data_IF_903551663298
#
_entry.id   IF_903551663298
#
_cell.length_a   1.000
_cell.length_b   1.000
_cell.length_c   1.000
_cell.angle_alpha   90.00
_cell.angle_beta   90.00
_cell.angle_gamma   90.00
#
_symmetry.space_group_name_H-M   'P 1'
#
loop_
_entity.id
_entity.type
_entity.pdbx_description
1 polymer ?
#
# COMPACT_ATOMS: atom_id res chain seq x y z
N UNK A 1 3.94 -7.33 -0.34
CA UNK A 1 3.23 -6.73 -0.97
C UNK A 1 3.37 -6.33 -2.72
N UNK A 2 2.37 -7.36 -3.71
CA UNK A 2 2.67 -6.93 -4.95
C UNK A 2 1.71 -7.06 -6.15
N UNK A 3 1.70 -6.96 -7.45
CA UNK A 3 0.60 -7.04 -8.20
C UNK A 3 1.93 -7.14 -10.13
N UNK A 4 1.37 -7.10 -10.61
CA UNK A 4 1.45 -7.68 -12.19
C UNK A 4 1.92 -6.32 -12.82
N UNK A 5 1.53 -4.95 -12.25
CA UNK A 5 1.66 -3.29 -12.49
C UNK A 5 1.64 -3.45 -13.88
N UNK A 6 1.26 -4.08 -14.85
CA UNK A 6 0.59 -4.11 -16.28
C UNK A 6 -0.50 -4.55 -16.56
N UNK A 7 -1.46 -5.00 -16.22
CA UNK A 7 -2.66 -4.91 -16.33
C UNK A 7 -3.54 -3.72 -16.69
N UNK A 8 -5.10 -3.96 -16.84
CA UNK A 8 -5.68 -2.70 -16.80
C UNK A 8 -6.43 -2.32 -15.32
N UNK A 9 -5.73 -3.28 -14.44
CA UNK A 9 -6.39 -2.84 -12.99
C UNK A 9 -5.01 -2.39 -12.45
N UNK A 10 -4.47 -2.34 -12.78
CA UNK A 10 -3.14 -1.78 -12.04
C UNK A 10 -2.40 -0.99 -13.10
N UNK A 11 -2.98 -0.48 -14.39
CA UNK A 11 -2.72 0.73 -14.65
C UNK A 11 -4.13 1.86 -13.89
N UNK A 12 -5.09 1.59 -13.95
CA UNK A 12 -5.65 2.29 -12.85
C UNK A 12 -5.50 2.44 -11.55
N UNK A 13 -4.47 2.24 -11.06
CA UNK A 13 -4.21 2.01 -9.12
C UNK A 13 -5.21 1.00 -8.48
N UNK A 14 -5.24 0.44 -9.17
CA UNK A 14 -6.41 -0.88 -8.24
C UNK A 14 -5.39 -2.07 -8.33
N UNK A 15 -4.44 -2.33 -7.95
CA UNK A 15 -3.68 -3.49 -7.93
C UNK A 15 -4.00 -4.46 -7.40
N UNK A 16 -5.07 -4.55 -5.89
CA UNK A 16 -6.09 -5.01 -5.26
C UNK A 16 -7.10 -6.35 -6.33
N UNK A 17 -6.95 -5.51 -7.57
CA UNK A 17 -8.09 -6.60 -8.69
C UNK A 17 -7.27 -7.00 -9.57
N UNK A 18 -5.60 -6.92 -9.45
CA UNK A 18 -4.46 -7.74 -10.34
C UNK A 18 -5.33 -8.91 -10.60
N UNK A 19 -5.42 -8.90 -12.69
CA UNK A 19 -5.69 -9.75 -13.21
C UNK A 19 -4.57 -11.05 -13.00
N UNK A 20 -3.48 -11.18 -12.45
CA UNK A 20 -2.78 -12.00 -12.01
C UNK A 20 -2.85 -12.44 -10.73
N UNK A 21 -3.39 -11.95 -9.93
CA UNK A 21 -3.58 -12.22 -8.40
C UNK A 21 -2.65 -11.62 -7.96
N UNK A 22 -3.52 -10.79 -6.39
CA UNK A 22 -2.34 -9.46 -6.17
C UNK A 22 -1.63 -10.56 -4.70
N UNK A 23 -0.46 -10.12 -4.65
CA UNK A 23 -0.18 -10.40 -3.28
C UNK A 23 -0.21 -10.01 -2.05
N UNK A 24 -0.65 -10.24 -0.85
CA UNK A 24 -1.03 -10.08 0.21
C UNK A 24 -0.42 -9.75 1.08
N UNK A 25 0.23 -8.90 2.07
CA UNK A 25 0.73 -8.40 3.20
C UNK A 25 1.80 -9.36 3.81
N UNK A 26 0.97 -10.42 3.99
CA UNK A 26 1.48 -12.17 4.76
C UNK A 26 0.45 -12.95 3.91
N UNK A 27 1.61 -14.28 3.88
CA UNK A 27 1.10 -15.73 3.24
C UNK A 27 0.80 -15.15 1.82
N UNK A 28 1.59 -14.56 1.24
CA UNK A 28 1.14 -14.52 -0.52
C UNK A 28 2.66 -14.96 -0.59
N UNK A 29 2.42 -14.89 -1.74
CA UNK A 29 4.04 -15.54 -2.72
C UNK A 29 4.26 -14.30 -3.86
N UNK A 30 5.86 -13.87 -3.63
CA UNK A 30 5.88 -12.70 -4.62
C UNK A 30 5.89 -12.99 -5.82
N UNK A 31 5.55 -12.33 -6.83
CA UNK A 31 5.82 -12.96 -8.49
C UNK A 31 6.96 -13.16 -9.02
N UNK A 32 7.81 -12.13 -8.25
CA UNK A 32 9.17 -12.31 -9.37
C UNK A 32 10.40 -13.23 -8.30
N UNK A 33 10.06 -13.46 -6.97
CA UNK A 33 11.06 -14.00 -6.07
C UNK A 33 10.49 -15.30 -5.66
N UNK A 34 9.72 -15.98 -5.68
CA UNK A 34 8.94 -17.02 -5.36
C UNK A 34 8.87 -17.06 -3.53
N UNK A 35 9.48 -16.00 -2.83
CA UNK A 35 8.96 -15.90 -1.78
C UNK A 35 7.44 -15.86 -0.93
N UNK A 36 7.46 -16.31 0.19
CA UNK A 36 6.56 -15.86 1.20
C UNK A 36 6.68 -14.39 1.52
N UNK A 37 5.36 -13.74 1.41
CA UNK A 37 5.17 -12.37 1.99
C UNK A 37 5.18 -12.84 3.85
N UNK A 38 5.93 -12.23 4.68
CA UNK A 38 5.66 -11.92 5.82
C UNK A 38 4.58 -10.89 6.56
N UNK A 39 4.51 -10.93 7.60
CA UNK A 39 3.49 -10.04 8.33
C UNK A 39 4.16 -8.86 9.17
N UNK A 40 3.39 -7.92 9.23
CA UNK A 40 3.77 -6.57 9.40
C UNK A 40 4.41 -6.54 11.45
N UNK A 41 3.60 -7.72 12.06
CA UNK A 41 4.17 -7.45 13.14
C UNK A 41 5.85 -8.15 13.55
N UNK A 42 6.59 -7.61 12.61
CA UNK A 42 8.10 -7.67 13.07
C UNK A 42 8.82 -6.29 13.17
N UNK A 43 9.65 -6.57 13.23
CA UNK A 43 10.56 -5.14 13.65
C UNK A 43 10.33 -4.26 12.35
N UNK A 44 11.36 -5.03 11.51
CA UNK A 44 11.65 -4.22 9.94
C UNK A 44 10.36 -4.84 9.27
N UNK A 45 9.88 -4.37 7.97
CA UNK A 45 9.27 -4.69 6.42
C UNK A 45 9.99 -4.62 5.29
N UNK A 46 10.19 -5.41 4.17
CA UNK A 46 10.69 -4.61 3.48
C UNK A 46 9.34 -4.38 2.19
N UNK A 47 9.27 -3.04 1.77
CA UNK A 47 7.87 -2.90 0.69
C UNK A 47 8.37 -2.42 -0.42
N UNK A 48 7.94 -2.79 -1.34
CA UNK A 48 8.05 -2.10 -3.19
C UNK A 48 7.25 -0.95 -2.95
N UNK A 49 7.98 0.20 -3.22
CA UNK A 49 7.42 2.03 -3.00
C UNK A 49 5.55 2.24 -3.18
N UNK A 50 5.67 1.22 -4.55
CA UNK A 50 4.84 1.44 -4.79
C UNK A 50 3.06 1.01 -4.01
N UNK A 51 3.22 -0.13 -3.04
CA UNK A 51 2.71 -0.42 -2.34
C UNK A 51 2.56 0.66 -0.61
N UNK A 52 3.45 1.41 -0.79
CA UNK A 52 3.94 2.35 0.70
C UNK A 52 2.91 3.68 0.55
N UNK A 53 2.13 4.18 1.82
CA UNK A 53 1.26 5.15 1.93
C UNK A 53 2.19 6.18 2.41
N UNK A 54 2.55 7.73 2.33
CA UNK A 54 2.69 8.80 2.83
C UNK A 54 2.08 9.35 3.99
N UNK A 55 2.27 9.40 5.53
CA UNK A 55 1.47 9.98 6.13
C UNK A 55 2.08 11.18 6.49
N UNK A 56 1.17 12.13 6.48
CA UNK A 56 1.30 13.57 6.69
C UNK A 56 2.15 13.97 8.15
N UNK A 57 2.98 14.54 8.33
CA UNK A 57 3.57 14.29 9.68
C UNK A 57 2.34 15.30 10.62
N UNK A 58 1.44 15.85 10.53
CA UNK A 58 1.12 16.36 11.27
C UNK A 58 -0.43 15.17 12.06
N UNK A 59 -0.30 13.93 11.43
CA UNK A 59 -1.05 13.12 11.96
C UNK A 59 0.02 11.75 12.84
N UNK A 60 -0.64 11.57 13.80
CA UNK A 60 0.16 10.52 14.63
C UNK A 60 -0.32 9.19 13.79
N UNK A 61 0.71 8.32 13.66
CA UNK A 61 1.57 7.25 12.52
C UNK A 61 0.65 6.27 13.45
N UNK A 62 0.28 5.88 14.60
CA UNK A 62 -0.65 5.08 15.48
C UNK A 62 -2.11 4.77 15.48
N UNK A 63 -2.30 6.30 15.18
CA UNK A 63 -4.10 6.47 14.52
C UNK A 63 -4.24 6.20 13.37
N UNK A 64 -3.28 6.07 12.49
CA UNK A 64 -3.21 5.83 11.07
C UNK A 64 -3.07 4.67 10.02
N UNK A 65 -2.23 3.68 11.64
CA UNK A 65 -2.29 1.96 11.03
C UNK A 65 -3.45 1.79 10.97
N UNK A 66 -4.81 1.73 11.86
CA UNK A 66 -5.48 0.97 11.54
C UNK A 66 -6.74 1.74 10.17
N UNK A 67 -6.22 2.81 9.72
CA UNK A 67 -7.41 3.08 8.86
C UNK A 67 -6.64 2.38 7.64
N UNK A 68 -5.33 1.76 7.16
CA UNK A 68 -5.10 0.88 5.94
C UNK A 68 -5.82 -0.08 6.15
N UNK A 69 -5.70 -0.88 7.40
CA UNK A 69 -6.24 -2.13 7.01
C UNK A 69 -8.22 -2.00 7.76
N UNK A 70 -8.73 -1.55 7.99
CA UNK A 70 -9.85 -1.31 8.27
C UNK A 70 -10.87 0.13 7.76
N UNK A 71 -10.09 0.96 7.55
CA UNK A 71 -10.30 2.35 7.30
C UNK A 71 -10.42 2.24 5.44
N UNK A 72 -9.75 1.75 4.81
CA UNK A 72 -9.88 1.51 3.26
C UNK A 72 -10.97 0.71 2.67
N UNK A 73 -11.13 -0.25 3.15
CA UNK A 73 -12.33 -1.41 2.60
C UNK A 73 -13.61 -0.40 3.12
N UNK A 74 -13.23 -0.01 4.44
CA UNK A 74 -14.65 0.89 4.60
C UNK A 74 -14.92 2.49 4.09
N UNK A 75 -14.02 3.20 3.45
CA UNK A 75 -14.46 4.35 2.86
C UNK A 75 -14.71 3.95 1.49
N UNK A 76 -13.79 2.94 0.48
CA UNK A 76 -13.60 2.43 -0.71
C UNK A 76 -15.40 2.58 -1.08
N UNK A 77 -15.94 1.88 -0.86
CA UNK A 77 -17.80 1.61 -1.55
C UNK A 77 -18.19 3.21 -1.03
N UNK A 78 -17.85 3.59 0.18
CA UNK A 78 -18.92 4.98 0.80
C UNK A 78 -18.48 6.04 -0.37
N UNK A 79 -17.53 5.96 -0.88
CA UNK A 79 -16.15 7.25 -2.04
C UNK A 79 -17.29 6.80 -3.65
N UNK A 80 -17.24 5.92 -3.69
CA UNK A 80 -17.81 4.80 -5.16
C UNK A 80 -19.32 4.81 -5.53
N UNK A 81 -20.37 4.92 -4.23
CA UNK A 81 -21.41 5.06 -4.41
C UNK A 81 -22.29 6.25 -3.67
N UNK A 82 -21.16 7.00 -3.30
CA UNK A 82 -21.53 8.23 -2.84
C UNK A 82 -21.80 9.65 -4.24
N UNK A 83 -23.32 10.24 -4.17
CA UNK A 83 -23.17 11.18 -5.90
C UNK A 83 -22.74 12.54 -5.35
N UNK A 84 -21.63 12.63 -6.64
CA UNK A 84 -20.88 13.31 -6.65
C UNK A 84 -18.85 13.42 -6.86
N UNK A 85 -18.60 12.32 -5.75
CA UNK A 85 -17.10 11.80 -5.73
C UNK A 85 -17.03 11.46 -7.30
N UNK A 86 -15.60 11.80 -7.34
CA UNK A 86 -14.94 11.32 -8.77
C UNK A 86 -14.23 9.96 -8.04
N UNK A 87 -14.35 8.70 -8.72
CA UNK A 87 -13.24 7.66 -8.10
C UNK A 87 -11.63 7.61 -8.15
N UNK A 88 -11.49 6.99 -7.55
CA UNK A 88 -9.82 6.82 -7.17
C UNK A 88 -9.49 6.37 -9.01
N UNK A 89 -8.32 7.92 -9.34
CA UNK A 89 -7.98 7.58 -10.87
C UNK A 89 -6.36 8.42 -10.94
N UNK A 90 -5.34 8.51 -9.97
CA UNK A 90 -4.68 9.39 -9.78
C UNK A 90 -3.89 8.82 -7.93
N UNK A 91 -2.64 8.11 -7.88
CA UNK A 91 -2.10 8.77 -6.47
C UNK A 91 -0.78 9.49 -7.36
N UNK A 92 -0.17 10.26 -6.90
CA UNK A 92 0.60 10.56 -7.27
C UNK A 92 1.97 9.77 -7.38
N UNK A 93 2.54 9.52 -8.11
CA UNK A 93 3.30 8.83 -8.21
C UNK A 93 4.99 10.11 -7.75
N UNK A 94 5.35 9.68 -6.94
CA UNK A 94 6.56 10.46 -5.69
C UNK A 94 7.48 10.25 -7.03
N UNK A 95 8.20 11.20 -7.10
CA UNK A 95 9.46 11.41 -7.44
C UNK A 95 10.63 11.48 -6.31
N UNK A 96 11.85 10.44 -6.05
CA UNK A 96 12.42 10.59 -5.54
C UNK A 96 12.88 9.15 -4.68
N UNK A 97 12.17 8.31 -4.76
CA UNK A 97 12.06 7.17 -4.13
C UNK A 97 12.28 6.00 -5.32
N UNK A 98 12.88 5.39 -5.24
CA UNK A 98 12.55 3.94 -6.53
C UNK A 98 13.39 2.62 -5.70
N UNK A 99 12.40 1.77 -5.66
CA UNK A 99 12.95 0.71 -4.98
C UNK A 99 12.10 0.07 -3.54
N UNK A 100 12.66 -1.19 -3.50
CA UNK A 100 11.85 -1.40 -2.36
C UNK A 100 12.57 -0.54 -0.37
N UNK A 101 10.96 -0.34 0.15
CA UNK A 101 12.09 0.30 0.90
C UNK A 101 11.52 -0.40 2.55
N UNK A 102 12.50 -0.20 3.38
CA UNK A 102 12.68 -0.41 4.74
C UNK A 102 11.79 -0.25 5.47
N UNK A 103 10.69 -0.11 5.43
CA UNK A 103 9.75 0.57 6.95
C UNK A 103 10.02 -0.03 8.40
N UNK A 104 9.95 0.75 9.35
CA UNK A 104 9.54 -0.20 10.82
C UNK A 104 8.23 -0.68 11.31
N UNK A 105 8.51 -1.83 11.25
CA UNK A 105 6.49 -2.28 11.83
C UNK A 105 5.76 -1.35 13.29
N UNK A 106 6.50 -0.67 13.37
CA UNK A 106 6.09 0.26 14.09
C UNK A 106 5.35 1.65 13.51
N UNK A 107 5.96 1.77 12.69
CA UNK A 107 4.78 3.04 11.53
C UNK A 107 5.84 4.09 11.63
N UNK A 108 6.97 3.52 12.24
CA UNK A 108 8.47 4.43 11.67
C UNK A 108 8.96 4.64 10.62
N UNK A 109 10.10 5.72 10.16
CA UNK A 109 9.77 6.58 8.63
C UNK A 109 10.54 4.94 7.70
N UNK A 110 10.22 5.31 6.43
CA UNK A 110 10.64 4.88 5.60
C UNK A 110 11.70 5.87 5.04
N UNK A 111 13.05 5.74 5.29
CA UNK A 111 14.18 7.27 5.17
C UNK A 111 13.39 8.72 5.91
N UNK A 112 13.31 9.70 5.18
CA UNK A 112 13.63 10.93 6.07
C UNK A 112 11.81 11.59 6.08
N UNK A 113 10.83 10.30 5.80
CA UNK A 113 9.79 10.50 5.86
C UNK A 113 8.93 9.69 6.22
N UNK A 114 7.24 9.84 6.53
CA UNK A 114 6.44 9.05 7.67
C UNK A 114 6.06 8.22 6.56
N UNK A 115 6.02 6.67 6.79
CA UNK A 115 5.03 5.80 5.64
C UNK A 115 4.49 4.54 6.32
N UNK A 116 3.58 3.89 5.82
CA UNK A 116 2.84 2.89 6.00
C UNK A 116 2.63 1.88 4.89
N UNK A 117 3.45 0.55 5.15
CA UNK A 117 3.17 -0.33 4.20
C UNK A 117 1.59 -0.61 4.22
N UNK A 118 0.47 -1.04 3.06
CA UNK A 118 -0.82 -0.67 2.57
C UNK A 118 -1.05 -2.60 2.33
#
# INVERSE_FOLDING_TARGET
MDSCRHCAACNADLEQYCAKGATWTYNGTEHDSDKLTFDDYSDHVVVEERFVVKVPGTLDVKAVAPLLCAGIPTYSPLRQDWPGTKGWHHRPRWPGLYGRQICQGDGRACGDDYYLAG
#
